data_IF_431003463873
#
_entry.id   IF_431003463873
#
_cell.length_a   1.000
_cell.length_b   1.000
_cell.length_c   1.000
_cell.angle_alpha   90.00
_cell.angle_beta   90.00
_cell.angle_gamma   90.00
#
_symmetry.space_group_name_H-M   'P 1'
#
loop_
_entity.id
_entity.type
_entity.pdbx_description
1 polymer ?
#
# COMPACT_ATOMS: atom_id res chain seq x y z
N UNK A 1 0.23 13.16 -20.39
CA UNK A 1 -0.24 12.05 -19.88
C UNK A 1 -1.22 11.32 -20.65
N UNK A 2 -1.24 9.83 -21.44
CA UNK A 2 -2.21 9.32 -22.24
C UNK A 2 -3.54 9.04 -21.66
N UNK A 3 -4.46 9.34 -23.09
CA UNK A 3 -5.77 9.97 -23.05
C UNK A 3 -6.19 8.98 -24.12
N UNK A 4 -7.34 8.43 -24.19
CA UNK A 4 -7.89 7.38 -25.03
C UNK A 4 -8.28 8.81 -26.14
N UNK A 5 -8.01 8.02 -27.68
CA UNK A 5 -8.54 9.21 -28.63
C UNK A 5 -10.18 8.95 -28.37
N UNK A 6 -10.96 10.06 -28.64
CA UNK A 6 -12.39 9.87 -28.97
C UNK A 6 -12.87 9.18 -29.83
N UNK A 7 -12.04 9.08 -31.10
CA UNK A 7 -12.09 8.04 -31.94
C UNK A 7 -12.00 6.82 -31.51
N UNK A 8 -11.58 6.33 -30.45
CA UNK A 8 -11.11 4.84 -29.92
C UNK A 8 -10.18 4.39 -30.60
N UNK A 9 -9.16 4.78 -31.83
CA UNK A 9 -8.42 3.90 -31.96
C UNK A 9 -7.45 4.20 -31.35
N UNK A 10 -6.89 4.57 -30.51
CA UNK A 10 -5.52 4.15 -29.28
C UNK A 10 -5.77 5.07 -28.39
N UNK A 11 -4.47 5.48 -28.06
CA UNK A 11 -4.10 6.66 -26.64
C UNK A 11 -3.54 7.38 -27.28
N UNK A 12 -3.60 8.49 -27.13
CA UNK A 12 -2.95 9.99 -27.59
C UNK A 12 -2.36 10.28 -25.90
N UNK A 13 -0.73 11.04 -26.47
CA UNK A 13 -0.21 11.71 -25.06
C UNK A 13 -0.84 13.30 -25.38
N UNK A 14 -1.12 13.53 -24.16
CA UNK A 14 -1.71 14.95 -23.57
C UNK A 14 -0.81 15.44 -22.90
N UNK A 15 -0.08 16.76 -22.79
CA UNK A 15 0.68 16.99 -22.22
C UNK A 15 -0.47 17.78 -20.77
N UNK A 16 0.43 17.88 -19.49
CA UNK A 16 -0.26 18.34 -18.43
C UNK A 16 -0.83 18.93 -18.34
N UNK A 17 0.23 19.85 -19.67
CA UNK A 17 -0.07 21.67 -18.90
C UNK A 17 -0.81 22.22 -19.92
N UNK A 18 -1.76 22.63 -19.92
CA UNK A 18 -3.11 23.56 -20.38
C UNK A 18 -2.25 24.79 -20.47
N UNK A 19 -2.16 25.49 -21.81
CA UNK A 19 -1.72 26.95 -21.81
C UNK A 19 -1.43 27.94 -20.98
N UNK A 20 -2.83 27.89 -20.10
CA UNK A 20 -3.33 29.04 -18.95
C UNK A 20 -3.13 28.54 -17.51
N UNK A 21 -2.26 27.32 -17.38
CA UNK A 21 -1.74 27.03 -16.14
C UNK A 21 -0.17 26.89 -15.85
N UNK A 22 -0.08 27.68 -14.98
CA UNK A 22 1.78 28.16 -14.47
C UNK A 22 2.06 26.72 -13.88
N UNK A 23 3.37 25.91 -14.52
CA UNK A 23 3.88 24.66 -13.70
C UNK A 23 3.68 24.35 -12.18
N UNK A 24 3.68 25.58 -11.42
CA UNK A 24 3.49 25.41 -9.95
C UNK A 24 1.89 25.43 -9.54
N UNK A 25 1.02 25.43 -10.95
CA UNK A 25 -0.25 25.73 -10.03
C UNK A 25 -0.99 24.49 -10.63
N UNK A 26 -0.23 23.09 -11.78
CA UNK A 26 -0.62 22.69 -12.49
C UNK A 26 -1.22 21.52 -11.44
N UNK A 27 -0.56 21.08 -9.78
CA UNK A 27 -1.35 20.33 -9.17
C UNK A 27 -2.38 20.70 -8.45
N UNK A 28 -2.66 21.84 -8.83
CA UNK A 28 -3.78 22.39 -7.49
C UNK A 28 -4.95 22.40 -8.68
N UNK A 29 -4.83 22.46 -9.83
CA UNK A 29 -5.58 22.72 -10.89
C UNK A 29 -6.19 21.32 -10.95
N UNK A 30 -5.28 20.51 -11.07
CA UNK A 30 -5.82 18.52 -11.17
C UNK A 30 -6.18 18.51 -10.28
N UNK A 31 -6.06 18.22 -9.24
CA UNK A 31 -6.82 18.50 -7.56
C UNK A 31 -8.49 19.17 -7.97
N UNK A 32 -8.45 20.14 -8.62
CA UNK A 32 -9.56 21.06 -8.75
C UNK A 32 -10.59 19.94 -9.64
N UNK A 33 -10.40 19.90 -10.73
CA UNK A 33 -10.83 18.69 -12.13
C UNK A 33 -11.34 17.45 -10.97
N UNK A 34 -10.40 16.54 -10.33
CA UNK A 34 -10.44 15.46 -9.73
C UNK A 34 -11.97 16.14 -8.13
N UNK A 35 -11.59 17.01 -7.79
CA UNK A 35 -12.74 17.55 -7.07
C UNK A 35 -13.73 17.77 -7.63
N UNK A 36 -13.71 18.24 -8.52
CA UNK A 36 -15.03 18.76 -9.56
C UNK A 36 -16.10 17.56 -10.43
N UNK A 37 -14.82 16.47 -10.10
CA UNK A 37 -15.52 15.55 -11.00
C UNK A 37 -16.08 15.20 -12.84
N UNK A 38 -14.61 16.45 -13.13
CA UNK A 38 -14.46 16.39 -13.85
C UNK A 38 -13.31 15.65 -14.83
N UNK A 39 -12.39 14.84 -14.07
CA UNK A 39 -11.45 13.57 -13.47
C UNK A 39 -12.04 12.84 -12.32
N UNK A 40 -11.87 11.43 -13.15
CA UNK A 40 -12.50 10.59 -11.98
C UNK A 40 -11.56 9.50 -11.62
N UNK A 41 -10.21 10.36 -12.02
CA UNK A 41 -8.38 9.25 -11.28
C UNK A 41 -7.48 10.32 -11.29
N UNK A 42 -6.86 10.27 -10.16
CA UNK A 42 -5.86 11.26 -9.45
C UNK A 42 -4.32 10.40 -9.10
N UNK A 43 -3.69 10.80 -9.75
CA UNK A 43 -2.54 10.11 -9.61
C UNK A 43 -1.68 10.79 -8.45
N UNK A 44 -1.08 10.37 -7.39
CA UNK A 44 -0.43 11.37 -6.47
C UNK A 44 0.83 10.43 -6.37
N UNK A 45 2.53 10.98 -5.94
CA UNK A 45 3.18 10.74 -5.25
C UNK A 45 3.95 10.99 -4.21
N UNK A 46 4.68 10.53 -3.35
CA UNK A 46 5.11 11.37 -2.22
C UNK A 46 5.44 12.22 -2.25
N UNK A 47 6.36 13.20 -2.82
CA UNK A 47 6.71 14.19 -3.33
C UNK A 47 5.67 15.21 -3.58
N UNK A 48 5.05 14.96 -4.86
CA UNK A 48 3.73 15.86 -5.34
C UNK A 48 2.15 15.74 -4.60
N UNK A 49 2.26 15.30 -3.51
CA UNK A 49 1.17 15.05 -2.45
C UNK A 49 1.33 15.99 -1.22
N UNK A 50 2.44 16.40 -0.75
CA UNK A 50 2.38 17.79 0.25
C UNK A 50 1.19 18.73 0.16
N UNK A 51 0.47 18.78 1.69
CA UNK A 51 -0.91 19.16 1.42
C UNK A 51 -2.18 18.72 0.80
N UNK A 52 -1.99 18.42 -0.18
CA UNK A 52 -3.16 17.67 -1.16
C UNK A 52 -4.21 17.22 -0.25
N UNK A 53 -5.60 17.42 -0.82
CA UNK A 53 -6.67 16.34 -0.05
C UNK A 53 -7.60 15.77 -0.84
N UNK A 54 -7.61 14.96 -1.06
CA UNK A 54 -8.65 13.67 -2.31
C UNK A 54 -9.83 13.41 -1.30
N UNK A 55 -10.18 13.78 -0.05
CA UNK A 55 -11.25 12.64 0.52
C UNK A 55 -12.28 12.88 -0.29
N UNK A 56 -13.76 11.84 -0.19
CA UNK A 56 -14.64 12.26 -0.69
C UNK A 56 -15.80 13.04 -0.03
N UNK A 57 -14.94 14.28 0.14
CA UNK A 57 -15.87 15.23 1.48
C UNK A 57 -17.22 15.87 1.08
N UNK A 58 -18.17 16.01 2.31
CA UNK A 58 -19.54 16.40 2.24
C UNK A 58 -19.83 17.85 1.37
N UNK A 59 -18.28 18.60 1.26
CA UNK A 59 -18.48 19.98 0.71
C UNK A 59 -18.40 19.71 -0.67
N UNK A 60 -17.48 18.98 -1.34
CA UNK A 60 -16.98 18.72 -2.39
C UNK A 60 -18.27 18.48 -3.42
N UNK A 61 -18.30 18.57 -5.12
CA UNK A 61 -18.68 17.47 -6.01
C UNK A 61 -18.72 16.02 -6.09
N UNK A 62 -17.63 16.15 -6.19
CA UNK A 62 -17.11 14.50 -6.18
C UNK A 62 -16.75 13.79 -5.45
N UNK A 63 -18.38 12.97 -4.57
CA UNK A 63 -18.49 12.19 -3.35
C UNK A 63 -18.39 10.89 -3.70
N UNK A 64 -18.08 10.31 -5.24
CA UNK A 64 -17.63 8.80 -4.71
C UNK A 64 -16.74 8.26 -4.24
N UNK A 65 -17.25 7.23 -4.00
CA UNK A 65 -16.26 6.37 -2.70
C UNK A 65 -14.78 6.44 -3.53
N UNK A 66 -13.71 6.71 -2.43
CA UNK A 66 -13.13 6.63 -3.18
C UNK A 66 -11.65 4.92 -3.42
N UNK A 67 -11.47 4.89 -4.27
CA UNK A 67 -10.26 3.59 -4.32
C UNK A 67 -8.93 3.81 -4.02
N UNK A 68 -8.15 3.84 -3.52
CA UNK A 68 -7.14 4.54 -3.12
C UNK A 68 -5.94 3.24 -3.58
N UNK A 69 -5.66 2.94 -4.69
CA UNK A 69 -4.31 1.92 -5.03
C UNK A 69 -3.14 2.63 -4.90
N UNK A 70 -2.26 1.31 -3.72
CA UNK A 70 -0.77 1.73 -3.65
C UNK A 70 -0.10 0.42 -4.16
N UNK A 71 0.71 1.60 -5.39
CA UNK A 71 1.65 0.62 -6.30
C UNK A 71 2.79 0.30 -5.42
N UNK A 72 3.52 1.32 -4.96
CA UNK A 72 4.83 1.22 -4.13
C UNK A 72 4.63 1.30 -2.29
N UNK A 73 4.28 0.25 -2.10
CA UNK A 73 4.31 0.66 -0.44
C UNK A 73 5.44 1.58 0.51
N UNK A 74 5.28 2.43 1.25
CA UNK A 74 6.28 3.20 1.58
C UNK A 74 7.14 1.89 2.51
N UNK A 75 8.11 2.35 2.60
CA UNK A 75 9.16 1.60 4.13
C UNK A 75 8.75 1.84 5.39
N UNK A 76 8.17 3.05 5.56
CA UNK A 76 7.70 3.17 6.75
C UNK A 76 5.99 3.36 6.86
N UNK A 77 5.63 2.64 7.91
CA UNK A 77 4.18 2.74 8.09
C UNK A 77 3.51 4.10 8.17
N UNK A 78 4.42 5.03 9.26
CA UNK A 78 3.63 6.44 9.19
C UNK A 78 3.86 7.29 8.14
N UNK A 79 4.79 7.17 6.73
CA UNK A 79 4.60 7.39 5.88
C UNK A 79 3.52 7.05 5.00
N UNK A 80 3.36 5.56 4.81
CA UNK A 80 1.92 4.89 4.93
C UNK A 80 0.58 5.40 5.26
N UNK A 81 0.54 6.00 6.02
CA UNK A 81 -0.32 6.45 7.35
C UNK A 81 -0.92 8.07 6.34
N UNK A 82 0.25 8.72 6.49
CA UNK A 82 0.16 10.07 6.05
C UNK A 82 -0.13 9.91 4.48
N UNK A 83 0.29 8.63 3.90
CA UNK A 83 -0.61 9.14 2.06
C UNK A 83 -1.70 8.72 2.13
N UNK A 84 -2.32 7.73 3.08
CA UNK A 84 -3.92 7.45 3.52
C UNK A 84 -4.63 8.09 3.56
N UNK A 85 -3.71 9.01 4.71
CA UNK A 85 -4.13 10.54 4.74
C UNK A 85 -5.04 11.33 3.57
N UNK A 86 -4.12 11.26 2.65
CA UNK A 86 -4.79 11.81 1.53
C UNK A 86 -6.42 11.96 1.11
N UNK A 87 -6.97 10.65 1.34
CA UNK A 87 -7.97 10.68 0.55
C UNK A 87 -9.07 9.91 1.91
N UNK A 88 -8.52 9.97 3.05
CA UNK A 88 -9.24 9.65 4.52
C UNK A 88 -9.32 10.51 5.74
N UNK A 89 -10.17 11.32 6.06
CA UNK A 89 -10.15 12.35 6.69
C UNK A 89 -12.40 12.58 7.06
N UNK A 90 -12.16 13.23 8.51
CA UNK A 90 -13.59 12.95 9.17
C UNK A 90 -14.64 13.77 8.56
N UNK A 91 -14.78 14.55 7.51
CA UNK A 91 -15.50 15.23 7.13
C UNK A 91 -16.22 14.22 5.57
N UNK A 92 -15.49 13.12 5.33
CA UNK A 92 -15.91 12.40 4.25
C UNK A 92 -17.19 11.65 4.52
N UNK A 93 -17.88 11.61 2.90
CA UNK A 93 -19.06 10.86 3.22
C UNK A 93 -18.74 9.20 3.24
N UNK A 94 -17.89 8.91 2.58
CA UNK A 94 -17.26 7.51 2.63
C UNK A 94 -16.49 7.30 3.17
N UNK A 95 -15.69 6.09 3.69
CA UNK A 95 -14.55 6.09 3.71
C UNK A 95 -14.23 5.35 2.26
N UNK A 96 -12.13 5.05 1.78
CA UNK A 96 -12.42 5.06 1.18
C UNK A 96 -11.75 3.19 1.12
N UNK A 97 -11.87 2.44 -0.05
CA UNK A 97 -11.22 1.40 -0.27
C UNK A 97 -9.63 1.23 -0.22
N UNK A 98 -8.86 0.74 -0.14
CA UNK A 98 -7.62 0.32 0.02
C UNK A 98 -7.21 -0.82 -1.10
N UNK A 99 -6.16 -0.65 -2.27
CA UNK A 99 -5.74 -1.83 -3.00
C UNK A 99 -4.66 -1.80 -2.63
N UNK A 100 -3.81 -2.78 -2.17
CA UNK A 100 -2.29 -2.20 -2.02
C UNK A 100 -1.85 -3.67 -2.95
N UNK A 101 -0.87 -3.09 -3.95
CA UNK A 101 0.02 -4.32 -4.65
C UNK A 101 1.39 -4.14 -4.10
N UNK A 102 1.89 -5.22 -4.27
CA UNK A 102 2.67 -6.15 -4.22
C UNK A 102 3.34 -7.54 -4.40
N UNK A 103 4.89 -7.17 -5.18
CA UNK A 103 5.38 -8.21 -6.06
C UNK A 103 5.51 -9.78 -4.38
N UNK A 104 5.57 -10.69 -4.98
CA UNK A 104 5.81 -12.07 -3.99
C UNK A 104 7.52 -11.96 -4.25
N UNK A 105 8.05 -10.89 -3.84
CA UNK A 105 9.63 -10.48 -3.10
C UNK A 105 9.38 -10.90 -2.13
N UNK A 106 10.84 -11.67 -1.14
CA UNK A 106 10.11 -11.85 -0.01
C UNK A 106 10.72 -10.55 1.00
N UNK A 107 11.34 -9.46 0.26
CA UNK A 107 11.47 -7.98 1.15
C UNK A 107 10.38 -7.34 1.44
N UNK A 108 9.21 -7.30 0.04
CA UNK A 108 8.03 -6.70 0.40
C UNK A 108 6.97 -7.08 1.22
N UNK A 109 6.91 -8.24 1.77
CA UNK A 109 6.58 -9.28 2.16
C UNK A 109 6.76 -8.21 3.80
N UNK A 110 7.29 -8.17 4.50
CA UNK A 110 8.27 -7.53 5.37
C UNK A 110 7.24 -5.94 5.43
N UNK A 111 7.78 -5.08 4.38
CA UNK A 111 6.67 -4.23 4.47
C UNK A 111 5.32 -3.92 4.65
N UNK A 112 4.69 -4.64 3.71
CA UNK A 112 3.15 -5.28 3.86
C UNK A 112 2.92 -5.58 5.25
N UNK A 113 3.58 -6.27 5.99
CA UNK A 113 3.26 -6.78 7.50
C UNK A 113 3.19 -5.46 8.25
N UNK A 114 4.23 -4.81 8.56
CA UNK A 114 4.31 -3.27 9.17
C UNK A 114 3.28 -2.48 9.10
N UNK A 115 2.70 -2.14 7.80
CA UNK A 115 1.40 -1.57 7.12
C UNK A 115 0.27 -1.92 7.59
N UNK A 116 0.31 -2.95 7.37
CA UNK A 116 -1.12 -3.73 7.75
C UNK A 116 -1.56 -3.45 9.11
N UNK A 117 -0.53 -3.29 10.12
CA UNK A 117 -1.31 -3.88 11.45
C UNK A 117 -1.40 -2.28 11.56
N UNK A 118 -0.92 -1.23 10.91
CA UNK A 118 -1.49 0.25 10.64
C UNK A 118 -3.09 0.59 10.17
N UNK A 119 -2.98 0.08 8.95
CA UNK A 119 -4.55 0.09 8.36
C UNK A 119 -5.10 -0.36 9.37
N UNK A 120 -5.01 -1.53 10.24
CA UNK A 120 -5.86 -2.03 11.42
C UNK A 120 -6.36 -0.99 12.39
N UNK A 121 -5.52 -0.16 12.46
CA UNK A 121 -5.64 1.01 13.80
C UNK A 121 -6.19 2.05 12.70
N UNK A 122 -6.50 2.45 11.43
CA UNK A 122 -6.77 3.01 10.74
C UNK A 122 -8.59 3.09 10.95
N UNK A 123 -9.31 1.94 11.03
CA UNK A 123 -10.50 1.76 11.16
C UNK A 123 -10.98 1.22 9.59
N UNK A 124 -10.01 0.89 9.01
CA UNK A 124 -10.07 0.57 6.92
C UNK A 124 -10.32 -0.94 7.34
N UNK A 125 -11.41 -1.59 7.25
CA UNK A 125 -12.01 -2.42 6.75
C UNK A 125 -11.19 -4.37 6.67
N UNK A 126 -11.58 -4.59 7.76
CA UNK A 126 -10.86 -6.22 7.78
C UNK A 126 -12.69 -6.96 7.02
N UNK A 127 -13.38 -6.23 5.92
CA UNK A 127 -13.88 -7.10 5.21
C UNK A 127 -13.27 -8.10 4.35
N UNK A 128 -12.86 -9.25 4.56
CA UNK A 128 -13.86 -10.37 4.67
C UNK A 128 -13.91 -10.53 3.41
N UNK A 129 -13.12 -10.21 2.03
CA UNK A 129 -13.61 -11.25 0.88
C UNK A 129 -12.39 -12.32 0.74
N UNK A 130 -12.91 -13.30 1.16
CA UNK A 130 -12.11 -14.59 0.71
C UNK A 130 -11.75 -14.59 -0.79
N UNK A 131 -11.84 -13.97 -1.68
CA UNK A 131 -11.55 -14.02 -2.80
C UNK A 131 -9.93 -12.93 -3.36
N UNK A 132 -9.84 -12.48 -1.98
CA UNK A 132 -8.80 -10.88 -2.25
C UNK A 132 -7.52 -11.65 -1.95
N UNK A 133 -6.91 -12.26 -2.36
CA UNK A 133 -5.37 -12.64 -2.31
C UNK A 133 -5.14 -13.30 -0.51
N UNK A 134 -4.02 -13.66 0.20
CA UNK A 134 -4.48 -13.47 1.65
C UNK A 134 -4.10 -11.81 2.12
N UNK A 135 -5.39 -12.37 3.20
CA UNK A 135 -5.46 -11.58 3.84
C UNK A 135 -3.41 -10.66 4.49
N UNK A 136 -3.53 -9.58 4.64
CA UNK A 136 -2.22 -8.97 5.14
C UNK A 136 -2.07 -9.07 6.89
N UNK A 137 -2.83 -10.12 7.23
CA UNK A 137 -2.98 -10.64 8.78
C UNK A 137 -1.76 -12.29 8.17
N UNK A 138 -2.06 -12.67 6.47
CA UNK A 138 -0.58 -13.61 6.34
C UNK A 138 0.32 -13.57 6.39
N UNK A 139 0.68 -11.94 6.45
CA UNK A 139 2.10 -11.47 6.50
C UNK A 139 2.79 -10.86 7.62
N UNK A 140 2.23 -11.36 8.87
CA UNK A 140 2.04 -10.50 10.06
C UNK A 140 3.25 -11.85 10.95
N UNK A 141 4.45 -11.14 10.86
CA UNK A 141 5.49 -12.44 11.58
C UNK A 141 5.25 -12.08 12.95
N UNK A 142 5.04 -10.44 13.78
CA UNK A 142 5.03 -10.86 14.88
C UNK A 142 3.37 -11.78 15.88
N UNK A 143 3.98 -12.92 15.98
CA UNK A 143 3.15 -13.76 16.04
C UNK A 143 3.69 -14.50 17.14
N UNK A 144 2.84 -15.72 17.45
CA UNK A 144 3.93 -16.64 18.41
C UNK A 144 4.62 -17.71 17.68
N UNK A 145 5.10 -18.26 16.60
CA UNK A 145 5.67 -18.38 15.44
C UNK A 145 6.48 -17.65 15.24
N UNK A 146 6.42 -16.71 15.45
CA UNK A 146 7.58 -15.31 15.07
C UNK A 146 8.81 -15.60 16.12
N UNK A 147 8.13 -15.48 17.39
CA UNK A 147 8.71 -15.39 18.77
C UNK A 147 8.86 -16.51 19.16
N UNK A 148 8.53 -17.84 18.57
CA UNK A 148 9.08 -18.95 19.39
C UNK A 148 10.85 -19.19 18.65
N UNK A 149 10.40 -18.63 16.98
CA UNK A 149 11.83 -18.87 16.14
C UNK A 149 12.94 -17.58 16.48
N UNK A 150 12.43 -16.74 17.19
CA UNK A 150 13.09 -15.67 17.65
C UNK A 150 13.93 -16.40 18.99
N UNK A 151 13.42 -16.68 20.05
CA UNK A 151 13.78 -18.05 21.27
C UNK A 151 15.10 -18.77 20.86
N UNK A 152 14.04 -19.91 19.79
CA UNK A 152 14.96 -20.61 19.53
C UNK A 152 16.38 -20.09 19.05
N UNK A 153 16.34 -19.17 18.14
CA UNK A 153 17.72 -18.20 17.51
C UNK A 153 18.57 -17.83 18.55
N UNK A 154 17.71 -17.23 20.01
CA UNK A 154 18.94 -16.50 20.77
C UNK A 154 19.28 -17.76 21.57
N UNK A 155 18.79 -19.07 22.11
CA UNK A 155 18.99 -20.25 22.72
C UNK A 155 20.22 -20.83 21.79
N UNK A 156 20.35 -20.84 20.51
CA UNK A 156 21.36 -21.90 20.04
C UNK A 156 22.28 -20.67 19.61
N UNK A 157 22.52 -19.39 19.51
CA UNK A 157 23.93 -18.37 19.34
C UNK A 157 24.06 -18.70 20.88
N UNK A 158 23.48 -18.74 21.81
CA UNK A 158 23.78 -18.42 23.30
C UNK A 158 24.20 -19.34 23.96
N UNK A 159 23.83 -20.54 23.55
CA UNK A 159 24.27 -21.79 23.91
C UNK A 159 25.48 -22.91 23.17
N UNK A 160 25.94 -22.01 21.99
CA UNK A 160 27.00 -22.59 21.20
C UNK A 160 26.43 -23.92 20.70
N UNK A 161 25.08 -24.04 20.55
CA UNK A 161 24.79 -25.50 20.05
C UNK A 161 25.23 -26.00 18.81
N UNK A 162 25.90 -27.10 18.98
CA UNK A 162 26.41 -27.73 17.76
C UNK A 162 25.32 -28.26 16.86
N UNK A 163 24.45 -28.30 17.51
CA UNK A 163 22.79 -28.78 16.42
C UNK A 163 22.28 -27.65 16.28
N UNK A 164 22.19 -26.42 16.40
CA UNK A 164 21.45 -25.72 16.47
C UNK A 164 21.31 -25.55 14.98
N UNK A 165 22.14 -25.45 13.80
CA UNK A 165 21.88 -25.78 12.15
C UNK A 165 20.83 -26.29 12.10
N UNK A 166 20.87 -27.72 12.58
CA UNK A 166 19.80 -28.71 11.81
C UNK A 166 18.27 -28.17 12.32
N UNK A 167 18.01 -27.88 13.81
CA UNK A 167 17.36 -27.55 14.33
C UNK A 167 16.90 -26.23 13.74
N UNK A 168 17.45 -25.04 13.30
CA UNK A 168 16.82 -24.22 12.66
C UNK A 168 16.60 -24.49 10.85
N UNK A 169 16.97 -25.44 10.28
CA UNK A 169 16.80 -25.92 9.04
C UNK A 169 15.50 -26.74 9.12
N UNK A 170 15.67 -27.52 10.40
CA UNK A 170 13.91 -28.47 10.37
C UNK A 170 13.07 -27.67 10.64
N UNK A 171 12.95 -26.58 11.58
CA UNK A 171 12.26 -25.58 11.92
C UNK A 171 11.79 -24.56 10.38
N UNK A 172 12.57 -23.97 9.57
CA UNK A 172 12.34 -23.48 8.58
C UNK A 172 11.77 -24.32 7.49
N UNK A 173 11.95 -25.71 7.31
CA UNK A 173 11.55 -26.88 6.61
C UNK A 173 9.68 -26.89 6.96
N UNK A 174 9.40 -27.06 8.22
CA UNK A 174 8.23 -26.86 8.61
C UNK A 174 7.10 -25.86 8.35
N UNK A 175 7.82 -24.53 8.54
CA UNK A 175 7.29 -23.45 7.94
C UNK A 175 7.48 -22.76 6.67
N UNK A 176 7.98 -23.86 5.77
CA UNK A 176 7.82 -23.75 4.13
C UNK A 176 8.85 -22.66 3.79
N UNK A 177 9.89 -22.06 4.50
CA UNK A 177 10.51 -20.78 4.35
C UNK A 177 12.10 -21.47 3.93
N UNK A 178 11.90 -22.98 3.70
CA UNK A 178 13.72 -23.58 3.09
C UNK A 178 13.55 -23.05 1.53
N UNK A 179 14.58 -22.63 1.46
CA UNK A 179 15.08 -22.44 -0.33
C UNK A 179 15.81 -23.84 -0.25
N UNK A 180 15.30 -24.58 -1.42
CA UNK A 180 15.98 -25.79 -1.87
C UNK A 180 17.22 -24.70 -2.50
N UNK A 181 18.51 -24.92 -2.29
CA UNK A 181 19.99 -24.04 -2.75
C UNK A 181 20.29 -25.16 -3.00
N UNK A 182 20.08 -25.56 -4.15
CA UNK A 182 20.08 -26.25 -5.54
C UNK A 182 20.26 -25.16 -7.15
N UNK A 183 21.31 -24.68 -6.48
CA UNK A 183 22.08 -24.20 -8.19
C UNK A 183 23.03 -23.30 -7.99
#
# INVERSE_FOLDING_TARGET
MLVRDPSGMGVVYQTRNTKDVTADMVNMHEKMLFMEGKKLVAIISEAGSAGVSLQADKRVRNQKRRVHITLELPWSADRAIQQFGRTHRSNQISAPEYRLLFSNLGGERRFASSVAKRLESLGALTQGDRRAGPSLSAYNYENAYGKRALENLYKGIMEQDPDFSKQATSALDSVGISMDANH
#
